data_IF_498509369353
#
_entry.id   IF_498509369353
#
_cell.length_a   1.000
_cell.length_b   1.000
_cell.length_c   1.000
_cell.angle_alpha   90.00
_cell.angle_beta   90.00
_cell.angle_gamma   90.00
#
_symmetry.space_group_name_H-M   'P 1'
#
loop_
_entity.id
_entity.type
_entity.pdbx_description
1 polymer ?
#
# COMPACT_ATOMS: atom_id res chain seq x y z
N UNK A 1 -0.43 -11.28 -9.62
CA UNK A 1 -2.15 -12.18 -9.42
C UNK A 1 -2.95 -11.46 -8.90
N UNK A 2 -3.81 -11.64 -8.94
CA UNK A 2 -5.42 -10.92 -8.26
C UNK A 2 -5.41 -10.70 -6.78
N UNK A 3 -5.56 -9.97 -5.79
CA UNK A 3 -5.99 -10.57 -4.02
C UNK A 3 -4.76 -11.00 -3.61
N UNK A 4 -3.76 -11.12 -3.90
CA UNK A 4 -2.49 -11.23 -3.50
C UNK A 4 -1.70 -10.67 -2.20
N UNK A 5 -1.28 -10.63 -1.10
CA UNK A 5 -0.51 -9.47 -0.58
C UNK A 5 0.10 -9.98 -0.04
N UNK A 6 2.07 -9.94 0.29
CA UNK A 6 2.83 -10.45 1.05
C UNK A 6 3.48 -9.25 1.83
N UNK A 7 3.79 -9.85 3.25
CA UNK A 7 4.10 -9.39 4.53
C UNK A 7 5.89 -9.68 3.92
N UNK A 8 6.43 -8.78 4.19
CA UNK A 8 8.42 -8.82 4.83
C UNK A 8 8.33 -9.64 3.41
N UNK A 9 8.24 -9.09 2.13
CA UNK A 9 8.42 -9.91 1.11
C UNK A 9 10.15 -8.92 0.45
N UNK A 10 10.32 -9.44 -1.19
CA UNK A 10 11.28 -8.68 -1.37
C UNK A 10 10.75 -6.54 -1.88
N UNK A 11 11.61 -6.30 -1.51
CA UNK A 11 11.82 -4.96 -1.38
C UNK A 11 11.27 -4.18 -0.51
N UNK A 12 10.85 -4.88 0.52
CA UNK A 12 10.63 -4.70 1.88
C UNK A 12 11.85 -4.18 3.15
N UNK A 13 11.28 -2.73 3.71
CA UNK A 13 12.51 -1.96 4.32
C UNK A 13 13.21 -2.87 5.75
N UNK A 14 13.16 -4.07 6.27
CA UNK A 14 13.73 -4.81 6.75
C UNK A 14 15.55 -4.72 7.26
N UNK A 15 16.00 -3.73 6.42
CA UNK A 15 17.38 -3.52 6.94
C UNK A 15 17.21 -2.34 7.35
N UNK A 16 16.27 -1.39 7.44
CA UNK A 16 16.14 0.20 7.59
C UNK A 16 15.70 0.64 9.28
N UNK A 17 15.09 -0.61 9.70
CA UNK A 17 13.83 -0.34 11.11
C UNK A 17 13.46 -1.59 11.64
N UNK A 18 12.76 -1.67 12.76
CA UNK A 18 11.85 -2.53 13.14
C UNK A 18 11.10 -3.21 12.38
N UNK A 19 10.90 -4.84 12.28
CA UNK A 19 10.08 -5.66 11.62
C UNK A 19 8.91 -5.65 12.10
N UNK A 20 8.72 -5.29 13.62
CA UNK A 20 7.42 -5.14 13.82
C UNK A 20 6.55 -3.96 13.49
N UNK A 21 7.31 -2.77 13.60
CA UNK A 21 6.62 -1.90 13.19
C UNK A 21 6.49 -1.71 11.44
N UNK A 22 7.38 -2.35 10.71
CA UNK A 22 6.77 -2.68 9.14
C UNK A 22 5.79 -3.45 8.73
N UNK A 23 5.69 -4.23 9.92
CA UNK A 23 4.55 -5.57 9.50
C UNK A 23 3.43 -5.00 9.89
N UNK A 24 3.11 -4.10 11.38
CA UNK A 24 2.14 -3.09 11.64
C UNK A 24 1.63 -1.94 10.60
N UNK A 25 2.85 -1.76 9.50
CA UNK A 25 1.97 -0.58 8.36
C UNK A 25 1.55 -1.05 7.33
N UNK A 26 2.60 -2.57 7.03
CA UNK A 26 1.90 -3.25 6.04
C UNK A 26 0.14 -3.69 6.28
N UNK A 27 -0.38 -4.30 7.42
CA UNK A 27 -1.20 -4.40 8.10
C UNK A 27 -2.19 -3.29 8.34
N UNK A 28 -1.91 -2.11 8.55
CA UNK A 28 -2.72 -1.10 8.51
C UNK A 28 -3.28 -0.70 6.52
N UNK A 29 -2.20 -1.40 5.85
CA UNK A 29 -2.13 -0.74 4.52
C UNK A 29 -2.86 -1.43 3.42
N UNK A 30 -2.77 -3.08 3.85
CA UNK A 30 -3.69 -3.77 3.27
C UNK A 30 -4.61 -4.01 3.91
N UNK A 31 -5.22 -3.51 4.80
CA UNK A 31 -6.59 -3.42 5.77
C UNK A 31 -7.41 -2.28 4.96
N UNK A 32 -6.50 -0.97 4.64
CA UNK A 32 -7.35 -0.30 3.95
C UNK A 32 -7.57 -0.44 2.78
N UNK A 33 -7.03 -1.28 1.95
CA UNK A 33 -7.12 -2.19 0.54
C UNK A 33 -8.87 -2.56 1.01
N UNK A 34 -8.48 -3.82 1.58
CA UNK A 34 -9.69 -4.58 1.99
C UNK A 34 -10.97 -4.08 2.31
N UNK A 35 -11.09 -2.70 2.66
CA UNK A 35 -12.03 -2.43 3.07
C UNK A 35 -13.03 -1.63 2.03
N UNK A 36 -11.91 -0.84 1.43
CA UNK A 36 -11.98 -0.29 -0.04
C UNK A 36 -12.59 -1.43 -0.54
N UNK A 37 -12.64 -2.30 -1.14
CA UNK A 37 -13.20 -3.29 -1.88
C UNK A 37 -13.73 -3.91 -1.05
N UNK A 38 -14.82 -3.74 -0.25
CA UNK A 38 -15.66 -4.47 0.53
C UNK A 38 -16.94 -3.53 0.62
N UNK A 39 -16.03 -1.90 0.73
CA UNK A 39 -17.54 -0.83 0.36
C UNK A 39 -17.62 -0.41 -0.66
N UNK A 40 -16.63 -0.24 -1.69
CA UNK A 40 -16.87 -0.19 -3.03
C UNK A 40 -17.11 -1.24 -3.62
N UNK A 41 -17.79 -2.66 -3.66
CA UNK A 41 -18.07 -3.84 -4.32
C UNK A 41 -17.00 -4.32 -5.46
N UNK A 42 -15.55 -3.84 -5.22
CA UNK A 42 -14.31 -4.61 -5.95
C UNK A 42 -14.24 -6.24 -5.59
N UNK A 43 -13.69 -7.03 -6.56
CA UNK A 43 -14.04 -7.98 -6.84
C UNK A 43 -12.39 -8.69 -6.67
N UNK A 44 -11.93 -7.81 -7.75
CA UNK A 44 -10.61 -8.03 -7.42
C UNK A 44 -9.26 -6.84 -7.50
N UNK A 45 -8.41 -7.05 -7.01
CA UNK A 45 -7.45 -5.57 -7.26
C UNK A 45 -6.22 -6.51 -7.70
N UNK A 46 -5.59 -5.81 -8.54
CA UNK A 46 -4.10 -6.24 -9.10
C UNK A 46 -3.25 -5.13 -9.60
N UNK A 47 -1.98 -4.78 -9.03
CA UNK A 47 -1.17 -3.93 -9.59
C UNK A 47 -1.00 -4.09 -10.85
N UNK A 48 -1.23 -2.44 -11.92
CA UNK A 48 -0.86 -2.69 -12.96
C UNK A 48 0.85 -3.08 -13.75
N UNK A 49 0.81 -3.81 -14.43
CA UNK A 49 1.91 -4.68 -14.92
C UNK A 49 3.50 -3.05 -15.37
N UNK A 50 3.02 -2.12 -15.95
CA UNK A 50 3.31 -0.64 -16.41
C UNK A 50 3.42 -0.27 -14.88
N UNK A 51 3.28 -0.17 -13.69
CA UNK A 51 3.46 0.44 -12.53
C UNK A 51 4.50 -0.32 -11.49
N UNK A 52 4.64 -2.05 -12.06
CA UNK A 52 5.34 -2.92 -11.61
C UNK A 52 6.97 -2.58 -12.07
N UNK A 53 6.46 -2.52 -13.67
CA UNK A 53 7.94 -2.15 -14.02
C UNK A 53 9.06 -0.77 -14.07
N UNK A 54 7.86 0.32 -13.68
CA UNK A 54 8.36 1.39 -13.60
C UNK A 54 9.53 1.21 -11.53
N UNK A 55 8.59 0.50 -10.97
CA UNK A 55 9.07 0.74 -9.65
C UNK A 55 10.57 -0.33 -9.87
N UNK A 56 9.92 -1.52 -10.47
CA UNK A 56 11.75 -2.04 -10.60
C UNK A 56 13.05 -1.02 -11.56
N UNK A 57 12.71 -0.71 -12.31
CA UNK A 57 13.43 0.41 -12.77
C UNK A 57 13.54 1.67 -11.46
N UNK A 58 13.07 1.82 -10.89
CA UNK A 58 13.56 3.07 -9.91
C UNK A 58 14.47 2.08 -9.01
N UNK A 59 14.05 1.04 -8.43
CA UNK A 59 15.10 0.20 -7.37
C UNK A 59 16.57 -0.27 -7.87
N UNK A 60 16.13 -0.09 -9.38
CA UNK A 60 17.77 -0.56 -10.08
C UNK A 60 18.36 0.68 -9.87
N UNK A 61 18.20 1.75 -10.30
CA UNK A 61 18.73 3.19 -10.46
C UNK A 61 19.04 3.43 -9.21
N UNK A 62 18.10 3.40 -8.26
CA UNK A 62 18.13 4.03 -6.66
C UNK A 62 19.55 3.00 -5.97
N UNK A 63 19.45 1.75 -5.63
CA UNK A 63 20.26 0.83 -5.28
C UNK A 63 21.84 0.97 -5.35
N UNK A 64 22.32 1.20 -6.59
CA UNK A 64 23.90 1.25 -6.51
C UNK A 64 24.50 2.37 -5.91
N UNK A 65 23.83 3.27 -5.37
CA UNK A 65 24.24 4.33 -4.43
C UNK A 65 24.11 4.29 -3.64
N UNK A 66 23.54 3.16 -2.69
CA UNK A 66 23.80 2.67 -1.21
C UNK A 66 24.88 1.97 -0.52
N UNK A 67 25.21 1.90 0.44
CA UNK A 67 26.17 0.91 0.91
C UNK A 67 25.51 -0.57 0.90
N UNK A 68 24.22 -0.95 0.70
CA UNK A 68 23.82 -2.27 0.31
C UNK A 68 24.10 -2.60 -0.88
N UNK A 69 24.84 -1.60 -2.24
CA UNK A 69 25.43 -2.64 -3.37
C UNK A 69 26.93 -2.41 -3.21
N UNK A 70 27.12 -2.21 -1.66
CA UNK A 70 28.94 -2.65 -1.57
C UNK A 70 29.57 -4.31 -2.02
N UNK A 71 30.60 -4.13 -2.72
CA UNK A 71 31.47 -5.44 -2.86
C UNK A 71 31.54 -6.56 -1.92
N UNK A 72 30.61 -6.66 -1.56
CA UNK A 72 30.29 -7.85 -0.36
C UNK A 72 29.17 -9.21 -1.04
N UNK A 73 29.47 -10.36 -0.46
CA UNK A 73 28.44 -11.15 -0.70
C UNK A 73 27.58 -11.36 0.52
N UNK A 74 26.40 -10.85 0.09
CA UNK A 74 24.94 -11.06 0.98
C UNK A 74 24.00 -11.60 0.83
N UNK A 75 23.39 -11.69 1.51
CA UNK A 75 21.82 -12.43 1.24
C UNK A 75 20.83 -11.32 0.54
N UNK A 76 21.01 -10.09 0.68
CA UNK A 76 20.53 -8.98 -0.26
C UNK A 76 20.81 -8.97 -1.35
N UNK A 77 21.85 -9.61 -1.83
CA UNK A 77 22.12 -9.85 -3.52
C UNK A 77 22.29 -11.23 -3.32
N UNK A 78 21.58 -12.07 -3.31
CA UNK A 78 21.34 -13.20 -3.14
C UNK A 78 22.94 -14.57 -3.06
N UNK A 79 23.49 -13.76 -2.39
CA UNK A 79 24.93 -14.61 -2.14
C UNK A 79 25.94 -13.87 -2.75
N UNK A 80 25.80 -13.30 -4.38
CA UNK A 80 26.41 -12.70 -5.06
C UNK A 80 27.24 -11.16 -4.39
N UNK A 81 28.69 -11.05 -4.91
CA UNK A 81 29.12 -10.11 -4.51
C UNK A 81 28.70 -8.62 -5.69
N UNK A 82 28.47 -8.85 -6.37
CA UNK A 82 28.22 -7.32 -7.54
C UNK A 82 26.68 -7.42 -7.72
N UNK A 83 26.22 -8.30 -7.24
CA UNK A 83 24.45 -8.99 -8.00
C UNK A 83 23.72 -7.94 -7.39
N UNK A 84 22.37 -7.60 -7.79
CA UNK A 84 21.52 -6.45 -7.93
C UNK A 84 20.80 -6.74 -6.17
N UNK A 85 20.34 -6.33 -5.41
CA UNK A 85 19.95 -5.94 -4.44
C UNK A 85 18.32 -5.89 -4.71
N UNK A 86 17.99 -6.97 -4.22
CA UNK A 86 17.08 -7.32 -4.51
C UNK A 86 15.43 -7.73 -2.95
N UNK A 87 16.39 -7.65 -2.10
CA UNK A 87 15.43 -7.83 -0.81
C UNK A 87 15.45 -6.11 -0.32
N UNK A 88 15.84 -5.54 -0.40
CA UNK A 88 15.70 -4.09 0.65
C UNK A 88 14.73 -2.90 -0.26
N UNK A 89 14.25 -2.14 0.26
CA UNK A 89 13.36 -1.02 -0.14
C UNK A 89 14.70 0.21 -0.38
N UNK A 90 14.42 0.60 -1.93
CA UNK A 90 14.90 2.02 -2.20
C UNK A 90 14.68 3.10 -1.60
N UNK A 91 14.94 3.10 -0.53
CA UNK A 91 14.62 4.55 0.04
C UNK A 91 14.89 4.32 2.47
N UNK A 92 14.64 5.36 2.90
CA UNK A 92 14.51 4.68 4.04
C UNK A 92 13.19 4.16 5.03
N UNK A 93 13.03 4.26 5.84
CA UNK A 93 12.09 3.45 6.55
C UNK A 93 10.80 4.28 7.27
N UNK A 94 10.97 5.48 6.94
CA UNK A 94 9.96 6.36 6.98
C UNK A 94 9.93 7.54 5.83
N UNK A 95 10.24 7.47 4.58
CA UNK A 95 9.92 7.16 3.23
C UNK A 95 9.18 6.25 2.89
N UNK A 96 9.28 5.05 3.44
CA UNK A 96 8.54 3.83 3.19
C UNK A 96 6.90 4.14 4.00
N UNK A 97 7.20 4.50 5.55
CA UNK A 97 5.98 4.66 5.80
C UNK A 97 4.74 6.01 5.08
N UNK A 98 5.82 6.89 4.96
CA UNK A 98 4.88 7.44 4.42
C UNK A 98 4.07 7.30 3.27
N UNK A 99 5.12 6.66 1.46
CA UNK A 99 4.35 5.83 0.94
C UNK A 99 3.12 5.46 1.13
N UNK A 100 3.15 4.43 2.54
CA UNK A 100 1.94 3.44 2.71
C UNK A 100 0.69 4.33 3.40
N UNK A 101 0.84 5.68 3.97
CA UNK A 101 -0.05 6.38 4.87
C UNK A 101 -1.45 6.53 3.77
N UNK A 102 -1.40 6.64 2.41
CA UNK A 102 -2.42 6.70 1.45
C UNK A 102 -2.86 5.93 0.48
N UNK A 103 -3.97 4.74 0.19
CA UNK A 103 -3.71 4.05 -1.01
C UNK A 103 -4.25 4.96 -2.10
N UNK A 104 -2.71 4.54 -2.77
CA UNK A 104 -2.72 4.94 -4.47
C UNK A 104 -3.61 3.90 -4.98
N UNK A 105 -4.98 4.17 -4.88
CA UNK A 105 -5.67 3.08 -6.52
C UNK A 105 -5.44 3.48 -7.70
N UNK A 106 -4.83 4.45 -8.11
CA UNK A 106 -4.76 5.01 -9.68
C UNK A 106 -3.55 3.80 -9.94
N UNK A 107 -3.02 3.30 -9.28
CA UNK A 107 -1.20 2.42 -9.51
C UNK A 107 -2.69 0.78 -9.80
N UNK A 108 -3.55 0.78 -9.35
CA UNK A 108 -4.12 -0.56 -9.60
C UNK A 108 -5.28 -0.85 -10.50
N UNK A 109 -5.35 -1.90 -11.17
CA UNK A 109 -6.49 -2.86 -12.24
C UNK A 109 -7.39 -3.22 -10.99
N UNK A 110 -8.90 -2.69 -10.94
CA UNK A 110 -9.72 -3.10 -10.30
C UNK A 110 -11.27 -3.99 -11.57
N UNK A 111 -11.19 -5.07 -10.64
CA UNK A 111 -12.39 -5.82 -11.11
C UNK A 111 -13.62 -5.92 -10.64
N UNK A 112 -14.85 -5.66 -10.62
CA UNK A 112 -16.24 -5.24 -9.96
C UNK A 112 -17.28 -6.53 -9.98
N UNK A 113 -17.57 -6.67 -8.92
CA UNK A 113 -18.99 -7.72 -9.09
C UNK A 113 -19.95 -7.29 -9.96
N UNK A 114 -20.45 -5.65 -10.11
CA UNK A 114 -21.33 -5.34 -11.45
C UNK A 114 -20.84 -4.32 -11.90
N UNK A 115 -21.30 -4.17 -13.26
CA UNK A 115 -21.29 -3.57 -14.36
C UNK A 115 -21.58 -1.60 -13.66
N UNK A 116 -22.48 -1.36 -12.62
CA UNK A 116 -23.23 -0.75 -12.25
C UNK A 116 -22.11 0.38 -10.93
N UNK A 117 -20.81 1.14 -11.36
CA UNK A 117 -20.09 1.34 -10.28
C UNK A 117 -20.34 1.92 -9.48
N UNK A 118 -21.99 2.48 -9.04
CA UNK A 118 -22.39 3.27 -8.32
C UNK A 118 -23.18 2.25 -7.31
N UNK A 119 -22.69 1.07 -7.23
CA UNK A 119 -23.62 -0.55 -6.46
C UNK A 119 -23.64 -0.07 -5.20
N UNK A 120 -22.29 0.30 -4.91
CA UNK A 120 -21.97 0.79 -3.35
C UNK A 120 -22.66 1.91 -2.56
N UNK A 121 -23.58 2.77 -3.51
CA UNK A 121 -24.41 3.85 -2.58
C UNK A 121 -25.55 2.89 -1.94
N UNK A 122 -25.86 1.84 -2.38
CA UNK A 122 -26.88 0.89 -1.69
C UNK A 122 -27.86 1.56 -1.54
N UNK A 123 -28.94 1.47 -0.13
CA UNK A 123 -30.41 1.62 -0.21
C UNK A 123 -30.26 3.56 -0.29
N UNK A 124 -29.24 4.11 -0.55
CA UNK A 124 -29.36 6.00 -0.56
C UNK A 124 -29.05 6.38 0.89
N UNK A 125 -29.12 5.14 2.41
CA UNK A 125 -29.19 5.96 3.78
C UNK A 125 -27.76 5.29 4.34
N UNK A 126 -27.40 6.34 5.22
CA UNK A 126 -25.79 6.13 5.60
C UNK A 126 -26.33 5.54 7.13
N UNK A 127 -25.32 4.93 7.34
CA UNK A 127 -25.24 4.03 8.92
C UNK A 127 -25.27 5.15 9.71
N UNK A 128 -24.65 6.06 9.95
CA UNK A 128 -24.84 7.36 10.80
C UNK A 128 -26.88 8.04 11.18
N UNK A 129 -27.53 7.49 10.03
CA UNK A 129 -28.49 7.42 10.27
C UNK A 129 -29.59 6.41 11.60
N UNK A 130 -28.96 5.46 11.81
CA UNK A 130 -29.14 4.40 12.39
C UNK A 130 -29.53 5.04 13.71
N UNK A 131 -30.99 4.47 14.93
CA UNK A 131 -31.18 5.26 16.01
C UNK A 131 -30.13 5.32 16.99
N UNK A 132 -29.51 5.78 17.44
CA UNK A 132 -28.49 6.09 18.43
C UNK A 132 -27.46 6.39 17.77
N UNK A 133 -27.13 6.87 16.56
CA UNK A 133 -25.98 7.31 16.04
C UNK A 133 -25.97 9.06 15.58
N UNK A 134 -25.14 9.59 15.42
CA UNK A 134 -24.86 11.05 15.19
C UNK A 134 -25.11 11.26 13.96
N UNK A 135 -26.05 11.45 13.51
CA UNK A 135 -26.51 12.07 11.78
C UNK A 135 -26.30 13.55 11.50
N UNK A 136 -25.52 14.19 12.24
CA UNK A 136 -25.26 15.74 12.09
C UNK A 136 -23.36 15.73 12.70
N UNK A 137 -22.84 14.61 12.33
CA UNK A 137 -21.40 14.48 12.57
C UNK A 137 -20.90 15.30 11.91
N UNK A 138 -21.37 16.30 10.72
CA UNK A 138 -20.43 17.15 9.88
C UNK A 138 -20.38 19.01 10.50
N UNK A 139 -21.60 18.48 11.24
CA UNK A 139 -21.80 20.13 11.90
C UNK A 139 -21.00 20.24 13.56
N UNK A 140 -20.34 19.17 13.74
CA UNK A 140 -19.78 19.05 14.90
C UNK A 140 -18.56 19.91 15.64
N UNK A 141 -18.17 20.13 14.45
CA UNK A 141 -16.80 21.85 14.46
C UNK A 141 -16.82 22.96 13.72
N UNK A 142 -17.83 23.74 13.59
CA UNK A 142 -18.19 25.10 12.61
C UNK A 142 -17.18 26.11 12.97
N UNK A 143 -16.74 25.87 14.17
CA UNK A 143 -15.35 26.64 14.36
C UNK A 143 -14.18 26.57 13.43
N UNK A 144 -14.28 25.70 13.18
CA UNK A 144 -12.87 25.03 12.33
C UNK A 144 -12.65 25.63 10.69
N UNK A 145 -13.88 25.65 10.13
CA UNK A 145 -14.14 26.28 8.79
C UNK A 145 -14.17 27.71 8.95
N UNK A 146 -13.10 28.00 9.16
CA UNK A 146 -12.96 29.65 9.04
C UNK A 146 -11.56 29.58 9.28
#
# INVERSE_FOLDING_TARGET
MPNYFMFLGPNAPIGHGSVLTITEHVGKYITRIIRKCQEEGIKSIIPRQDVVDEFAEHIAAFMPRTAWAGSCSSWFKNGEKDGPVTALHPGSCIHWFHMLQSFRGEDFEFTHWSKNRFQYLGNGFSTLEAPGMNSTWYLDEPDKML
#
